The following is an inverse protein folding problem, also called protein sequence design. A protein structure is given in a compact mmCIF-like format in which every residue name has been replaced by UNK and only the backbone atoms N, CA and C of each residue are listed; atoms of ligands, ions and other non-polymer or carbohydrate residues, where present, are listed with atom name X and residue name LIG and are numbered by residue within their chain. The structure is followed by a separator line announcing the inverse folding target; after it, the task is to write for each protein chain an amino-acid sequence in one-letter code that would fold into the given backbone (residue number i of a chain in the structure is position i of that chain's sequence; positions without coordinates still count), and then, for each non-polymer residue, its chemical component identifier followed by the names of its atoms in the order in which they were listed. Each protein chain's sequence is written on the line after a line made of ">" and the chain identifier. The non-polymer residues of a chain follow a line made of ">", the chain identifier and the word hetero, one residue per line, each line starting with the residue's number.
data_IF_171241930232
#
_entry.id   IF_171241930232
#
_cell.length_a   1.000
_cell.length_b   1.000
_cell.length_c   1.000
_cell.angle_alpha   90.00
_cell.angle_beta   90.00
_cell.angle_gamma   90.00
#
_symmetry.space_group_name_H-M   'P 1'
#
loop_
_entity.id
_entity.type
_entity.pdbx_description
1 polymer ?
#
# COMPACT_ATOMS: atom_id res chain seq x y z
N UNK A 1 29.39 -49.80 -12.27
CA UNK A 1 28.26 -49.24 -11.21
C UNK A 1 28.89 -48.46 -9.91
N UNK A 2 28.22 -47.73 -10.56
CA UNK A 2 28.00 -46.06 -9.91
C UNK A 2 28.32 -46.25 -8.49
N UNK A 3 29.26 -45.30 -7.73
CA UNK A 3 29.46 -44.69 -6.76
C UNK A 3 28.67 -43.54 -6.81
N UNK A 4 27.77 -43.09 -5.61
CA UNK A 4 27.00 -42.56 -5.45
C UNK A 4 27.47 -40.93 -4.77
N UNK A 5 27.58 -39.78 -5.64
CA UNK A 5 27.77 -38.74 -4.82
C UNK A 5 26.84 -37.94 -4.03
N UNK A 6 27.54 -37.47 -3.12
CA UNK A 6 26.51 -37.02 -1.67
C UNK A 6 27.03 -35.37 -1.94
N UNK A 7 25.62 -34.44 -2.17
CA UNK A 7 26.06 -33.11 -2.61
C UNK A 7 25.99 -32.58 -0.88
N UNK A 8 27.20 -32.14 -0.51
CA UNK A 8 26.66 -31.32 0.81
C UNK A 8 26.04 -30.22 0.50
N UNK A 9 25.15 -29.74 0.55
CA UNK A 9 24.94 -28.41 0.20
C UNK A 9 25.02 -27.70 1.36
N UNK A 10 25.83 -26.96 1.66
CA UNK A 10 25.90 -25.80 3.17
C UNK A 10 25.11 -24.58 3.20
N UNK A 11 23.86 -24.24 3.60
CA UNK A 11 22.55 -23.02 3.15
C UNK A 11 23.92 -22.11 3.86
N UNK A 12 25.18 -21.56 3.29
CA UNK A 12 25.60 -19.81 4.15
C UNK A 12 25.11 -19.05 3.76
N UNK A 13 24.28 -18.57 4.73
CA UNK A 13 23.03 -17.19 4.81
C UNK A 13 24.86 -16.03 5.23
N UNK A 14 24.87 -15.40 4.02
CA UNK A 14 25.54 -14.43 4.12
C UNK A 14 24.83 -13.63 4.76
N UNK A 15 25.38 -13.32 6.52
CA UNK A 15 25.42 -12.30 7.35
C UNK A 15 25.92 -11.24 6.55
N UNK A 16 24.51 -10.02 5.91
CA UNK A 16 25.47 -9.18 5.33
C UNK A 16 25.72 -7.88 6.80
N UNK A 17 27.24 -7.73 7.18
CA UNK A 17 27.82 -7.39 8.18
C UNK A 17 28.35 -6.09 7.16
N UNK A 18 27.09 -5.26 7.28
CA UNK A 18 27.19 -3.44 7.64
C UNK A 18 26.68 -2.98 8.46
N UNK A 19 27.81 -2.95 9.78
CA UNK A 19 27.85 -2.03 10.63
C UNK A 19 28.20 -0.42 9.38
N UNK A 20 26.85 0.17 9.09
CA UNK A 20 26.95 1.55 9.08
C UNK A 20 25.49 2.21 9.59
N UNK A 21 26.10 3.05 10.78
CA UNK A 21 25.16 4.20 11.52
C UNK A 21 24.33 4.76 10.88
N UNK A 22 23.53 4.06 9.81
CA UNK A 22 22.68 4.76 9.29
C UNK A 22 21.04 4.21 9.81
N UNK A 23 20.47 5.69 10.60
CA UNK A 23 19.26 4.75 10.99
C UNK A 23 18.39 4.24 9.74
N UNK A 24 17.86 3.50 9.74
CA UNK A 24 17.35 2.87 9.04
C UNK A 24 15.54 3.59 8.98
N UNK A 25 15.55 4.57 7.95
CA UNK A 25 14.90 5.61 8.03
C UNK A 25 14.13 5.10 7.31
N UNK A 26 12.55 4.26 7.50
CA UNK A 26 11.53 3.90 6.61
C UNK A 26 10.91 5.17 6.24
N UNK A 27 9.95 5.40 5.20
CA UNK A 27 9.68 6.13 4.16
C UNK A 27 8.65 5.53 3.58
N UNK A 28 7.84 6.33 3.48
CA UNK A 28 6.34 6.19 1.99
C UNK A 28 6.97 6.32 0.59
N UNK A 29 7.09 5.18 0.14
CA UNK A 29 7.17 4.99 -1.37
C UNK A 29 6.52 5.98 -2.74
N UNK A 30 5.50 6.94 -1.52
CA UNK A 30 4.18 7.64 -2.61
C UNK A 30 4.62 9.02 -2.27
N UNK A 31 5.14 9.52 -1.60
CA UNK A 31 5.93 10.53 -0.59
C UNK A 31 6.90 11.11 -0.49
N UNK A 32 7.84 9.72 -0.46
CA UNK A 32 8.88 10.01 0.10
C UNK A 32 9.11 10.56 1.24
N UNK A 33 8.32 10.38 2.35
CA UNK A 33 8.58 11.06 3.62
C UNK A 33 8.77 10.23 4.50
N UNK A 34 9.04 10.42 5.94
CA UNK A 34 9.93 9.26 6.68
C UNK A 34 7.86 8.94 7.71
N UNK A 35 7.61 7.72 7.79
CA UNK A 35 6.51 7.08 8.40
C UNK A 35 6.32 7.73 9.89
N UNK A 36 5.50 8.33 10.58
CA UNK A 36 4.86 8.98 12.05
C UNK A 36 4.16 8.02 12.77
N UNK A 37 4.04 8.13 13.93
CA UNK A 37 2.88 7.61 14.34
C UNK A 37 1.78 8.58 14.29
N UNK A 38 1.77 9.23 13.83
CA UNK A 38 0.40 10.44 14.31
C UNK A 38 -0.03 10.75 12.88
N UNK A 39 0.35 11.29 12.02
CA UNK A 39 0.19 12.22 10.49
C UNK A 39 0.20 11.32 9.95
N UNK A 40 1.49 9.98 9.62
CA UNK A 40 1.97 9.72 8.78
C UNK A 40 2.08 8.17 9.31
N UNK A 41 1.19 7.51 9.51
CA UNK A 41 0.81 6.24 10.27
C UNK A 41 0.82 5.22 8.69
N UNK A 42 1.85 4.11 8.78
CA UNK A 42 1.87 3.24 7.56
C UNK A 42 0.50 2.46 7.86
N UNK A 43 -0.26 2.47 6.39
CA UNK A 43 -1.10 1.37 6.36
C UNK A 43 -1.27 0.66 5.00
N UNK A 44 -1.90 -0.71 5.77
CA UNK A 44 -1.83 -1.48 4.32
C UNK A 44 -2.74 -1.73 3.70
N UNK A 45 -2.43 -1.48 2.29
CA UNK A 45 -3.93 -1.99 1.40
C UNK A 45 -4.04 -3.30 1.28
N UNK A 46 -5.09 -3.86 0.52
CA UNK A 46 -5.54 -5.42 0.67
C UNK A 46 -4.56 -5.77 0.06
N UNK A 47 -3.95 -5.51 -1.03
CA UNK A 47 -2.76 -6.51 -1.69
C UNK A 47 -1.52 -6.35 -0.74
N UNK A 48 -2.01 -5.60 -0.15
CA UNK A 48 -0.46 -5.87 0.93
C UNK A 48 0.75 -4.77 1.00
N UNK A 49 0.63 -4.19 -0.04
CA UNK A 49 1.44 -2.47 -0.04
C UNK A 49 1.19 -1.73 1.30
N UNK A 50 2.07 -0.67 1.53
CA UNK A 50 1.57 -0.15 2.65
C UNK A 50 2.33 1.29 1.97
N UNK A 51 1.22 2.42 2.41
CA UNK A 51 1.01 3.99 2.03
C UNK A 51 1.01 4.62 3.48
N UNK A 52 1.16 5.75 3.45
CA UNK A 52 1.19 6.66 4.65
C UNK A 52 -0.23 6.92 4.67
N UNK A 53 -1.10 7.23 6.28
CA UNK A 53 -2.56 8.17 6.52
C UNK A 53 -2.39 9.09 5.54
N UNK A 54 -1.90 9.85 4.91
CA UNK A 54 -2.22 11.23 4.12
C UNK A 54 -2.21 10.61 2.88
N UNK A 55 -1.13 9.83 2.60
CA UNK A 55 -1.42 9.09 1.01
C UNK A 55 -2.64 8.47 0.91
N UNK A 56 -2.89 7.35 1.60
CA UNK A 56 -4.14 6.86 1.71
C UNK A 56 -5.48 7.83 1.36
N UNK A 57 -5.66 8.89 2.13
CA UNK A 57 -6.75 9.87 2.55
C UNK A 57 -6.95 11.10 1.12
N UNK A 58 -5.31 11.09 0.70
CA UNK A 58 -5.66 11.65 -0.70
C UNK A 58 -5.63 10.49 -2.04
N UNK A 59 -5.39 9.26 -2.12
CA UNK A 59 -5.96 8.72 -2.61
C UNK A 59 -7.18 8.18 -2.85
N UNK A 60 -7.79 8.00 -1.93
CA UNK A 60 -9.02 8.50 -1.60
C UNK A 60 -10.29 9.50 -2.19
N UNK A 61 -9.39 10.83 -1.82
CA UNK A 61 -9.81 11.60 -2.59
C UNK A 61 -10.16 11.73 -3.92
N UNK A 62 -9.28 11.45 -4.79
CA UNK A 62 -8.70 11.61 -6.00
C UNK A 62 -9.44 10.66 -6.68
N UNK A 63 -9.94 8.89 -5.92
CA UNK A 63 -10.94 8.55 -6.36
C UNK A 63 -11.99 9.02 -6.63
N UNK A 64 -12.60 9.99 -5.68
CA UNK A 64 -14.22 11.00 -6.00
C UNK A 64 -14.26 12.03 -6.83
N UNK A 65 -12.50 12.68 -7.03
CA UNK A 65 -12.82 13.89 -7.99
C UNK A 65 -12.62 13.33 -9.39
N UNK A 66 -12.49 12.29 -9.85
CA UNK A 66 -12.39 11.50 -11.50
C UNK A 66 -14.07 12.59 -11.99
N UNK A 67 -14.29 13.61 -12.07
CA UNK A 67 -14.86 13.91 -13.31
C UNK A 67 -14.45 14.17 -14.42
N UNK A 68 -14.42 13.08 -15.11
CA UNK A 68 -14.67 12.42 -16.12
C UNK A 68 -15.76 13.10 -17.31
N UNK A 69 -15.29 14.10 -18.05
CA UNK A 69 -16.35 15.09 -18.57
C UNK A 69 -16.61 14.01 -19.61
N UNK A 70 -16.35 12.46 -19.69
CA UNK A 70 -16.94 11.69 -20.92
C UNK A 70 -18.76 11.19 -19.97
N UNK A 71 -18.09 11.41 -18.92
CA UNK A 71 -19.42 10.80 -18.11
C UNK A 71 -20.03 11.47 -17.12
N UNK A 72 -20.08 12.67 -17.59
CA UNK A 72 -21.05 13.41 -17.74
C UNK A 72 -22.49 13.39 -18.38
N UNK A 73 -22.02 13.21 -19.44
CA UNK A 73 -23.09 13.12 -20.57
C UNK A 73 -23.68 11.70 -21.07
N UNK A 74 -23.41 10.33 -20.49
CA UNK A 74 -23.48 9.30 -20.26
C UNK A 74 -24.85 8.89 -19.83
N UNK A 75 -25.43 9.77 -19.17
CA UNK A 75 -26.72 9.23 -18.12
C UNK A 75 -28.28 8.95 -18.58
N UNK A 76 -27.78 8.77 -20.04
CA UNK A 76 -29.54 8.67 -20.85
C UNK A 76 -29.56 7.25 -21.73
N UNK A 77 -28.69 7.18 -21.99
CA UNK A 77 -28.89 5.80 -23.00
C UNK A 77 -27.91 4.81 -22.86
N UNK A 78 -28.74 3.63 -22.82
CA UNK A 78 -27.79 2.26 -22.52
C UNK A 78 -27.57 1.96 -21.20
N UNK A 79 -28.08 2.18 -19.77
CA UNK A 79 -28.29 0.21 -19.26
C UNK A 79 -27.14 -0.23 -18.73
N UNK A 80 -25.63 0.30 -19.01
CA UNK A 80 -24.57 -0.41 -18.00
C UNK A 80 -23.80 0.92 -17.34
N UNK A 81 -24.20 1.45 -16.33
CA UNK A 81 -23.63 2.17 -15.47
C UNK A 81 -22.88 1.42 -14.65
N UNK A 82 -21.38 1.96 -15.02
CA UNK A 82 -20.25 1.29 -14.22
C UNK A 82 -20.26 2.60 -13.50
N UNK A 83 -20.79 2.54 -12.33
CA UNK A 83 -20.91 3.30 -11.34
C UNK A 83 -19.37 3.03 -10.24
N UNK A 84 -18.60 3.65 -10.91
CA UNK A 84 -17.48 3.43 -10.11
C UNK A 84 -17.70 3.84 -8.18
N UNK A 85 -17.55 2.78 -8.20
CA UNK A 85 -17.48 2.72 -6.53
C UNK A 85 -16.63 3.99 -6.06
N UNK A 86 -16.96 4.94 -5.47
CA UNK A 86 -15.96 6.12 -4.78
C UNK A 86 -15.66 5.52 -3.85
N UNK A 87 -15.90 4.67 -3.19
CA UNK A 87 -15.52 3.86 -1.89
C UNK A 87 -14.40 2.73 -2.00
N UNK A 88 -13.17 2.71 -2.99
CA UNK A 88 -12.11 2.18 -2.83
C UNK A 88 -10.72 2.83 -3.23
N UNK A 89 -9.61 2.88 -2.89
CA UNK A 89 -8.21 3.29 -2.89
C UNK A 89 -7.74 2.31 -3.86
N UNK A 90 -7.20 2.52 -5.00
CA UNK A 90 -6.65 2.32 -5.89
C UNK A 90 -4.93 2.30 -5.45
N UNK A 91 -4.31 0.56 -5.56
CA UNK A 91 -3.09 0.07 -5.01
C UNK A 91 -2.27 1.63 -6.43
N UNK A 92 -1.00 2.44 -6.15
CA UNK A 92 -0.32 2.84 -6.81
C UNK A 92 0.64 1.73 -7.04
N UNK A 93 1.08 0.68 -6.74
CA UNK A 93 1.88 -0.19 -7.44
C UNK A 93 1.94 -1.18 -7.85
N UNK A 94 0.79 -1.63 -7.55
CA UNK A 94 0.37 -2.84 -8.14
C UNK A 94 -1.42 -3.18 -9.06
N UNK A 95 -2.36 -1.79 -8.48
CA UNK A 95 -2.85 -1.27 -9.72
C UNK A 95 -4.41 -2.16 -8.98
N UNK A 96 -4.53 -3.13 -7.71
CA UNK A 96 -5.41 -3.83 -6.86
C UNK A 96 -6.08 -2.55 -5.99
N UNK A 97 -7.71 -2.87 -6.79
CA UNK A 97 -8.37 -2.10 -5.21
C UNK A 97 -8.37 -2.40 -4.54
N UNK A 98 -8.93 -1.14 -3.24
CA UNK A 98 -9.40 -1.90 -1.80
C UNK A 98 -10.48 -1.17 -1.61
N UNK A 99 -11.58 -2.01 -1.26
CA UNK A 99 -12.69 -1.56 -0.91
C UNK A 99 -12.21 -1.21 0.28
N UNK A 100 -13.25 0.07 0.53
CA UNK A 100 -13.64 0.60 1.63
C UNK A 100 -14.66 1.23 2.48
N UNK A 101 -14.97 -0.21 3.41
CA UNK A 101 -16.07 -0.99 3.90
C UNK A 101 -16.50 0.43 5.38
N UNK A 102 -16.86 1.38 4.83
CA UNK A 102 -17.64 2.85 5.49
C UNK A 102 -18.29 4.13 5.19
N UNK A 103 -18.92 4.44 6.77
CA UNK A 103 -19.44 5.80 5.90
C UNK A 103 -18.69 7.16 5.44
N UNK A 104 -19.45 7.32 4.45
CA UNK A 104 -18.43 8.83 3.68
C UNK A 104 -18.02 9.74 4.84
N UNK A 105 -16.97 10.26 4.85
CA UNK A 105 -16.27 11.08 6.43
C UNK A 105 -15.66 10.48 7.30
N UNK A 106 -15.66 9.15 7.57
CA UNK A 106 -15.38 8.73 9.05
C UNK A 106 -14.18 7.90 8.86
N UNK A 107 -12.87 7.85 8.89
CA UNK A 107 -11.74 7.56 9.07
C UNK A 107 -11.56 6.05 8.22
N UNK A 108 -11.23 5.85 7.33
CA UNK A 108 -10.95 5.06 7.10
C UNK A 108 -9.50 3.93 7.24
N UNK A 109 -9.84 3.28 8.31
CA UNK A 109 -9.13 2.60 9.52
C UNK A 109 -8.50 1.23 8.55
N UNK A 110 -7.75 1.67 7.42
CA UNK A 110 -6.97 0.56 6.66
C UNK A 110 -6.29 0.36 8.12
N UNK A 111 -5.49 -0.87 7.91
CA UNK A 111 -4.83 -1.75 9.01
C UNK A 111 -3.83 -0.83 9.16
N UNK A 112 -2.91 -0.62 10.54
CA UNK A 112 -1.68 -0.21 10.63
C UNK A 112 -0.53 -1.27 10.28
N UNK A 113 0.23 -1.19 9.82
CA UNK A 113 1.67 -1.71 10.00
C UNK A 113 2.40 -1.42 11.24
N UNK A 114 1.81 -2.35 11.88
CA UNK A 114 2.05 -2.58 13.36
C UNK A 114 4.01 -2.99 13.49
N UNK A 115 4.57 -3.84 12.18
CA UNK A 115 6.18 -3.96 11.66
C UNK A 115 6.99 -2.87 11.76
N UNK A 116 6.12 -1.89 10.97
CA UNK A 116 6.76 -0.26 10.67
C UNK A 116 6.73 0.29 11.77
N UNK A 117 5.31 0.45 12.42
CA UNK A 117 5.48 1.10 13.78
C UNK A 117 6.39 0.71 14.71
N UNK A 118 6.70 -0.42 14.82
CA UNK A 118 7.70 -1.14 15.70
C UNK A 118 9.15 -0.56 15.64
N UNK A 119 9.64 -0.57 14.26
CA UNK A 119 10.67 0.10 13.67
C UNK A 119 10.67 1.43 13.76
N UNK A 120 10.01 2.28 13.69
CA UNK A 120 9.94 3.89 13.87
C UNK A 120 10.18 3.99 15.44
N UNK A 121 9.22 3.34 15.79
CA UNK A 121 9.97 3.48 17.84
C UNK A 121 11.21 3.13 18.13
N UNK A 122 11.62 2.53 17.56
CA UNK A 122 13.46 2.09 18.30
C UNK A 122 14.46 3.59 17.56
#
# INVERSE_FOLDING_TARGET
>A
MSIGHIWNAEITMKKSTTTDLVGFKVECQVCDQEFTETSRTPRILQCGHTVCEECANRLQANNRSTSCFCCAFSNTLNGNSFFKNYNQITCPFCETDTPLHGNIGLDVRLPKNYALLHIIRQ
#
